data_IF_081972859614
#
_entry.id   IF_081972859614
#
_cell.length_a   1.000
_cell.length_b   1.000
_cell.length_c   1.000
_cell.angle_alpha   90.00
_cell.angle_beta   90.00
_cell.angle_gamma   90.00
#
_symmetry.space_group_name_H-M   'P 1'
#
loop_
_entity.id
_entity.type
_entity.pdbx_description
1 polymer ?
#
# COMPACT_ATOMS: atom_id res chain seq x y z
N UNK A 1 -9.96 7.51 -6.47
CA UNK A 1 -9.58 7.25 -5.21
C UNK A 1 -10.81 6.15 -4.79
N UNK A 2 -10.55 4.68 -3.97
CA UNK A 2 -11.56 4.67 -3.03
C UNK A 2 -11.99 5.18 -1.79
N UNK A 3 -13.28 5.72 -1.43
CA UNK A 3 -12.95 6.60 0.19
C UNK A 3 -13.81 7.69 -0.28
N UNK A 4 -13.99 8.20 0.58
CA UNK A 4 -14.39 9.60 1.25
C UNK A 4 -14.03 10.67 0.91
N UNK A 5 -13.39 12.02 0.56
CA UNK A 5 -12.75 13.24 0.51
C UNK A 5 -12.27 13.31 1.79
N UNK A 6 -11.47 13.53 2.54
CA UNK A 6 -10.38 13.61 4.06
C UNK A 6 -11.31 15.14 4.40
N UNK A 7 -11.05 16.18 3.11
CA UNK A 7 -11.45 17.50 3.54
C UNK A 7 -13.42 17.76 3.70
N UNK A 8 -13.80 17.10 3.42
CA UNK A 8 -15.37 16.84 2.82
C UNK A 8 -16.23 16.19 4.17
N UNK A 9 -15.22 15.24 4.77
CA UNK A 9 -15.59 14.02 5.62
C UNK A 9 -15.83 14.48 7.04
N UNK A 10 -16.55 14.62 7.64
CA UNK A 10 -17.12 15.11 9.14
C UNK A 10 -15.97 13.84 9.79
N UNK A 11 -16.02 14.24 11.22
CA UNK A 11 -14.91 14.22 12.12
C UNK A 11 -15.17 12.54 12.47
N UNK A 12 -16.84 12.70 12.67
CA UNK A 12 -17.16 11.11 13.29
C UNK A 12 -17.36 10.18 12.01
N UNK A 13 -17.85 10.66 10.42
CA UNK A 13 -17.49 9.92 9.21
C UNK A 13 -15.98 9.09 9.36
N UNK A 14 -14.79 10.07 9.84
CA UNK A 14 -13.73 9.66 9.66
C UNK A 14 -13.34 8.22 10.54
N UNK A 15 -14.14 8.07 11.67
CA UNK A 15 -14.09 6.78 12.37
C UNK A 15 -14.79 5.73 11.67
N UNK A 16 -15.80 5.75 10.61
CA UNK A 16 -16.04 4.42 9.83
C UNK A 16 -15.19 3.68 9.04
N UNK A 17 -15.75 2.41 8.80
CA UNK A 17 -14.94 1.65 7.94
C UNK A 17 -14.80 2.45 6.79
N UNK A 18 -13.79 1.92 5.63
CA UNK A 18 -13.94 2.48 4.45
C UNK A 18 -14.92 1.67 3.75
N UNK A 19 -14.99 2.25 2.69
CA UNK A 19 -16.36 1.50 1.72
C UNK A 19 -15.83 0.66 0.72
N UNK A 20 -14.48 0.36 1.23
CA UNK A 20 -14.23 -0.57 -0.11
C UNK A 20 -12.81 -0.98 0.81
N UNK A 21 -12.72 -2.60 0.44
CA UNK A 21 -12.38 -3.71 1.58
C UNK A 21 -10.83 -3.43 0.10
N UNK A 22 -9.42 -3.60 1.15
CA UNK A 22 -8.43 -2.69 0.26
C UNK A 22 -7.36 -4.34 1.33
N UNK A 23 -6.96 -4.91 -0.18
CA UNK A 23 -5.41 -5.52 0.41
C UNK A 23 -4.26 -5.28 0.58
N UNK A 24 -3.80 -4.87 2.06
CA UNK A 24 -2.36 -4.33 2.45
C UNK A 24 -1.19 -4.98 2.68
N UNK A 25 -0.21 -4.55 2.48
CA UNK A 25 1.03 -5.32 2.25
C UNK A 25 2.43 -4.49 2.91
N UNK A 26 3.42 -5.04 2.99
CA UNK A 26 4.29 -4.26 3.56
C UNK A 26 5.95 -4.62 2.89
N UNK A 27 6.23 -3.84 2.36
CA UNK A 27 7.64 -4.93 1.22
C UNK A 27 8.53 -4.38 1.81
N UNK A 28 9.33 -5.20 2.59
CA UNK A 28 11.29 -4.78 3.14
C UNK A 28 12.48 -5.27 2.36
N UNK A 29 13.31 -3.91 2.36
CA UNK A 29 14.45 -4.38 1.13
C UNK A 29 15.15 -3.31 0.65
N UNK A 30 16.37 -3.29 0.16
CA UNK A 30 17.01 -2.27 0.01
C UNK A 30 16.11 -1.75 -1.29
N UNK A 31 15.93 -0.10 -1.21
CA UNK A 31 15.24 0.63 -2.43
C UNK A 31 13.87 -0.04 -3.08
N UNK A 32 13.14 -0.67 -1.37
CA UNK A 32 12.03 -1.27 -1.94
C UNK A 32 10.48 -0.30 -2.61
N UNK A 33 10.95 1.41 -1.79
CA UNK A 33 10.07 2.05 -2.40
C UNK A 33 10.18 1.99 -3.79
N UNK A 34 11.11 2.53 -4.28
CA UNK A 34 11.16 2.91 -5.85
C UNK A 34 10.91 1.10 -6.65
N UNK A 35 11.94 0.51 -6.11
CA UNK A 35 11.15 -0.70 -6.82
C UNK A 35 10.00 -1.20 -6.78
N UNK A 36 8.99 -1.39 -5.94
CA UNK A 36 7.42 -1.22 -5.83
C UNK A 36 6.71 -0.39 -7.08
N UNK A 37 6.72 0.87 -7.01
CA UNK A 37 6.45 1.84 -7.53
C UNK A 37 7.27 1.73 -8.93
N UNK A 38 8.16 1.43 -9.85
CA UNK A 38 8.72 1.09 -11.02
C UNK A 38 7.56 -0.18 -11.25
N UNK A 39 7.36 -1.32 -10.10
CA UNK A 39 6.95 -2.40 -10.51
C UNK A 39 4.76 -2.16 -11.13
N UNK A 40 4.81 -1.36 -10.39
CA UNK A 40 3.19 -0.29 -10.10
C UNK A 40 2.99 0.53 -11.71
N UNK A 41 4.03 0.95 -11.99
CA UNK A 41 3.96 2.09 -12.99
C UNK A 41 3.26 3.20 -12.56
N UNK A 42 3.07 4.44 -13.64
CA UNK A 42 2.88 5.88 -13.40
C UNK A 42 1.18 5.45 -12.77
N UNK A 43 0.88 6.92 -12.38
CA UNK A 43 -0.56 7.00 -11.78
C UNK A 43 -1.60 6.92 -12.87
N UNK A 44 -1.19 7.51 -14.26
CA UNK A 44 -1.95 7.04 -14.98
C UNK A 44 -1.95 5.94 -15.67
N UNK A 45 -2.72 4.99 -15.51
CA UNK A 45 -2.87 3.53 -16.05
C UNK A 45 -2.60 3.55 -17.73
N UNK A 46 -3.05 5.11 -18.34
CA UNK A 46 -3.18 4.46 -20.00
C UNK A 46 -1.61 5.22 -20.54
N UNK A 47 -0.92 5.55 -19.38
CA UNK A 47 0.44 6.16 -19.68
C UNK A 47 1.54 4.75 -19.38
N UNK A 48 1.10 3.47 -18.65
CA UNK A 48 1.76 2.69 -18.16
C UNK A 48 2.55 1.48 -19.48
N UNK A 49 3.78 1.73 -19.19
CA UNK A 49 4.34 0.05 -19.89
C UNK A 49 3.62 -0.55 -20.24
N UNK A 50 3.99 -1.73 -21.02
CA UNK A 50 3.29 -3.35 -21.06
C UNK A 50 3.71 -3.61 -19.70
N UNK A 51 2.79 -4.28 -19.10
CA UNK A 51 3.62 -5.46 -17.47
C UNK A 51 3.92 -4.68 -16.60
N UNK A 52 2.99 -3.25 -16.02
CA UNK A 52 2.75 -2.45 -15.28
C UNK A 52 1.65 -3.00 -14.92
N UNK A 53 1.53 -3.25 -13.28
CA UNK A 53 0.40 -3.46 -12.26
C UNK A 53 -0.94 -2.56 -12.62
N UNK A 54 0.04 -1.03 -12.69
CA UNK A 54 -1.49 -0.02 -12.92
C UNK A 54 -1.99 -0.06 -14.83
N UNK A 55 -1.09 -0.85 -15.44
CA UNK A 55 -1.09 -0.72 -16.79
C UNK A 55 -2.05 -2.04 -17.25
N UNK A 56 -2.34 -2.49 -16.20
CA UNK A 56 -2.96 -4.23 -16.81
C UNK A 56 -3.98 -4.36 -16.14
N UNK A 57 -4.07 -4.04 -14.97
CA UNK A 57 -5.63 -3.79 -13.92
C UNK A 57 -6.28 -2.32 -13.88
N UNK A 58 -5.35 -1.22 -14.28
CA UNK A 58 -6.15 -0.55 -14.19
C UNK A 58 -6.96 0.58 -15.28
N UNK A 59 -7.68 1.52 -15.20
CA UNK A 59 -8.83 1.87 -16.19
C UNK A 59 -8.14 3.68 -16.31
N UNK A 60 -8.05 3.98 -15.42
CA UNK A 60 -8.14 5.52 -15.20
C UNK A 60 -6.86 6.34 -14.07
N UNK A 61 -6.46 7.34 -13.88
CA UNK A 61 -5.77 8.36 -13.34
C UNK A 61 -6.64 7.98 -11.39
N UNK A 62 -7.92 8.05 -11.31
CA UNK A 62 -8.52 7.70 -10.70
C UNK A 62 -8.76 6.30 -9.64
N UNK A 63 -8.80 5.32 -10.71
CA UNK A 63 -9.12 3.91 -10.90
C UNK A 63 -7.76 3.29 -10.91
N UNK A 64 -6.50 3.57 -10.41
CA UNK A 64 -5.63 2.79 -10.98
C UNK A 64 -4.96 1.42 -10.23
N UNK A 65 -5.89 0.61 -10.05
CA UNK A 65 -5.55 -0.90 -9.11
C UNK A 65 -4.92 -0.49 -7.93
N UNK A 66 -3.71 -0.02 -7.79
CA UNK A 66 -2.95 0.05 -6.59
C UNK A 66 -2.12 1.46 -6.32
N UNK A 67 -1.93 0.90 -5.12
CA UNK A 67 -1.28 2.28 -3.95
C UNK A 67 0.48 2.01 -3.73
N UNK A 68 1.04 3.11 -3.71
CA UNK A 68 2.53 2.40 -2.56
C UNK A 68 2.74 3.97 -2.34
N UNK A 69 3.69 3.88 -1.09
CA UNK A 69 3.80 5.37 -0.91
C UNK A 69 5.31 5.32 -1.89
N UNK A 70 5.49 6.89 -1.58
CA UNK A 70 6.40 7.60 -2.40
C UNK A 70 7.67 8.26 -1.96
N UNK A 71 7.77 8.36 -0.42
CA UNK A 71 9.11 8.38 0.24
C UNK A 71 8.70 7.31 1.43
N UNK A 72 9.79 7.56 2.11
CA UNK A 72 9.96 6.85 3.67
C UNK A 72 9.22 7.70 4.70
N UNK A 73 9.53 8.75 4.84
CA UNK A 73 8.31 9.49 5.68
C UNK A 73 6.68 9.14 5.22
N UNK A 74 6.57 8.56 3.72
CA UNK A 74 5.05 8.39 3.49
C UNK A 74 4.88 7.46 4.44
N UNK A 75 6.00 6.17 3.53
CA UNK A 75 5.53 4.80 3.88
C UNK A 75 5.34 4.64 5.57
N UNK A 76 6.28 5.46 6.60
CA UNK A 76 5.49 5.64 7.72
C UNK A 76 4.56 6.02 8.28
N UNK A 77 4.30 7.03 7.83
CA UNK A 77 3.03 7.44 7.91
C UNK A 77 1.83 6.36 8.02
N UNK A 78 1.31 5.98 6.55
CA UNK A 78 0.85 5.06 5.76
C UNK A 78 0.59 4.37 7.02
N UNK A 79 1.54 3.30 7.23
CA UNK A 79 1.87 1.80 8.21
C UNK A 79 1.14 2.29 9.35
N UNK A 80 1.39 3.61 10.06
CA UNK A 80 0.74 4.01 11.29
C UNK A 80 -0.96 4.20 10.83
N UNK A 81 -1.51 4.28 9.56
CA UNK A 81 -3.35 5.03 9.33
C UNK A 81 -3.57 3.45 9.72
N UNK A 82 -2.83 2.66 8.78
CA UNK A 82 -3.29 0.95 8.70
C UNK A 82 -2.99 0.04 9.70
N UNK A 83 -2.60 0.29 10.97
CA UNK A 83 -1.96 -0.01 12.08
C UNK A 83 -1.27 -1.40 11.83
N UNK A 84 0.00 -0.88 11.19
CA UNK A 84 1.13 -1.79 11.00
C UNK A 84 2.59 -1.18 11.48
N UNK A 85 2.23 -0.27 12.12
CA UNK A 85 3.51 0.43 12.77
C UNK A 85 3.86 0.00 14.43
N UNK A 86 2.85 -0.10 15.11
CA UNK A 86 3.28 -0.80 16.30
C UNK A 86 3.37 -2.37 16.31
N UNK A 87 4.71 -2.56 16.89
CA UNK A 87 5.43 -3.73 17.39
C UNK A 87 4.84 -4.27 18.82
N UNK A 88 3.40 -4.00 18.95
CA UNK A 88 2.96 -4.85 19.89
C UNK A 88 2.79 -6.05 19.63
N UNK A 89 3.68 -6.91 20.26
CA UNK A 89 4.11 -8.14 19.91
C UNK A 89 5.07 -8.36 18.64
N UNK A 90 5.57 -9.67 18.59
CA UNK A 90 6.20 -10.59 17.35
C UNK A 90 5.59 -10.63 16.47
N UNK A 91 5.70 -10.13 15.37
CA UNK A 91 4.86 -9.71 14.25
C UNK A 91 4.59 -11.09 13.36
N UNK A 92 3.28 -11.92 13.68
CA UNK A 92 3.33 -13.12 13.57
C UNK A 92 4.12 -13.83 12.39
N UNK A 93 3.66 -12.73 10.83
CA UNK A 93 4.68 -13.04 10.02
C UNK A 93 6.06 -12.85 9.80
N UNK A 94 6.60 -11.96 10.79
CA UNK A 94 7.82 -11.90 11.01
C UNK A 94 8.42 -13.53 11.34
N UNK A 95 8.02 -13.74 12.65
CA UNK A 95 8.63 -15.40 12.86
C UNK A 95 8.31 -16.41 12.28
N UNK A 96 7.00 -16.49 11.42
CA UNK A 96 6.28 -17.35 10.33
C UNK A 96 7.94 -16.88 9.52
N UNK A 97 8.09 -16.26 8.59
CA UNK A 97 9.30 -16.03 7.74
C UNK A 97 10.57 -16.52 8.32
N UNK A 98 10.96 -15.58 9.45
CA UNK A 98 12.16 -16.38 10.10
C UNK A 98 12.54 -17.81 10.38
N UNK A 99 11.35 -18.30 10.70
CA UNK A 99 11.25 -19.56 10.87
C UNK A 99 11.58 -20.49 9.80
N UNK A 100 10.82 -20.22 8.88
CA UNK A 100 10.52 -20.53 7.20
C UNK A 100 12.37 -20.85 6.88
N UNK A 101 13.29 -19.32 6.90
CA UNK A 101 14.68 -19.22 6.54
C UNK A 101 15.75 -20.24 7.33
N UNK A 102 15.21 -20.27 8.36
CA UNK A 102 15.81 -20.84 9.63
C UNK A 102 16.06 -23.00 9.05
N UNK A 103 15.20 -23.16 8.07
CA UNK A 103 14.56 -24.24 8.01
C UNK A 103 15.08 -24.53 6.70
N UNK A 104 16.17 -24.18 5.90
CA UNK A 104 17.23 -24.01 4.54
C UNK A 104 18.69 -24.13 5.46
#
# INVERSE_FOLDING_TARGET
>A
MTGLDPEKTSQADKKKPGTARCFALIYRGPDAIRKIRNILGPTDSKKGEPGKVRRIYGEDIMKNAAHASDAVENAERERKIIGLWDNKGTCELKELIESYLKRK
#
